data_IF_892898781721
#
_entry.id   IF_892898781721
#
_cell.length_a   1.000
_cell.length_b   1.000
_cell.length_c   1.000
_cell.angle_alpha   90.00
_cell.angle_beta   90.00
_cell.angle_gamma   90.00
#
_symmetry.space_group_name_H-M   'P 1'
#
loop_
_entity.id
_entity.type
_entity.pdbx_description
1 polymer ?
#
# COMPACT_ATOMS: atom_id res chain seq x y z
N UNK A 1 -25.97 22.72 17.38
CA UNK A 1 -24.47 21.72 17.55
C UNK A 1 -23.76 22.17 16.51
N UNK A 2 -22.72 22.82 17.22
CA UNK A 2 -21.23 23.18 15.95
C UNK A 2 -20.24 21.87 16.20
N UNK A 3 -20.09 21.45 14.59
CA UNK A 3 -19.19 20.14 14.78
C UNK A 3 -17.85 20.78 14.31
N UNK A 4 -16.65 20.54 15.48
CA UNK A 4 -15.74 21.31 14.98
C UNK A 4 -15.07 20.69 13.30
N UNK A 5 -14.46 21.80 13.22
CA UNK A 5 -14.16 21.64 11.62
C UNK A 5 -13.05 20.68 11.39
N UNK A 6 -12.82 19.37 11.43
CA UNK A 6 -11.71 18.43 10.97
C UNK A 6 -11.16 19.06 9.79
N UNK A 7 -9.88 19.52 9.41
CA UNK A 7 -8.88 19.70 8.45
C UNK A 7 -8.23 18.54 8.66
N UNK A 8 -7.77 18.00 7.09
CA UNK A 8 -6.61 17.31 7.16
C UNK A 8 -5.28 18.01 6.69
N UNK A 9 -4.08 17.48 7.16
CA UNK A 9 -3.26 18.32 7.25
C UNK A 9 -1.66 17.40 6.50
N UNK A 10 -0.65 17.80 6.43
CA UNK A 10 0.54 17.57 6.18
C UNK A 10 1.35 18.19 6.92
N UNK A 11 2.62 17.88 7.81
CA UNK A 11 3.35 18.06 8.40
C UNK A 11 5.11 17.66 8.19
N UNK A 12 5.83 18.14 7.64
CA UNK A 12 6.91 17.53 6.78
C UNK A 12 7.86 18.69 8.17
N UNK A 13 8.72 17.39 8.73
CA UNK A 13 9.83 18.32 9.53
C UNK A 13 10.99 17.90 8.83
N UNK A 14 11.32 16.93 8.00
CA UNK A 14 12.79 17.03 7.18
C UNK A 14 11.48 15.95 5.67
N UNK A 15 12.90 15.80 5.13
CA UNK A 15 12.88 15.73 3.62
C UNK A 15 14.34 14.32 3.49
N UNK A 16 14.15 12.94 3.71
CA UNK A 16 15.25 12.34 3.63
C UNK A 16 15.67 11.36 2.24
N UNK A 17 16.91 11.76 2.26
CA UNK A 17 17.31 11.40 0.44
C UNK A 17 18.04 10.29 0.42
N UNK A 18 18.29 9.27 -0.32
CA UNK A 18 19.15 8.16 -1.25
C UNK A 18 18.76 7.00 0.15
N UNK A 19 17.43 6.81 0.71
CA UNK A 19 16.40 5.50 0.97
C UNK A 19 16.64 4.19 0.08
N UNK A 20 17.51 3.37 0.72
CA UNK A 20 17.34 1.82 0.32
C UNK A 20 16.33 0.90 0.14
N UNK A 21 15.71 1.06 1.74
CA UNK A 21 14.62 0.67 1.79
C UNK A 21 14.30 1.30 3.30
N UNK A 22 12.70 0.53 3.41
CA UNK A 22 12.14 1.29 4.81
C UNK A 22 11.40 0.26 5.78
N UNK A 23 10.89 0.15 6.43
CA UNK A 23 10.29 -0.91 7.19
C UNK A 23 8.50 -0.21 6.99
N UNK A 24 7.74 -1.63 6.57
CA UNK A 24 6.78 -1.28 6.60
C UNK A 24 6.08 -1.86 8.24
N UNK A 25 5.73 -1.05 9.27
CA UNK A 25 5.53 -1.26 10.32
C UNK A 25 4.33 -1.85 10.97
N UNK A 26 2.98 -1.96 9.97
CA UNK A 26 1.69 -2.19 10.65
C UNK A 26 1.04 -2.30 8.63
N UNK A 27 0.96 -3.62 8.70
CA UNK A 27 -0.09 -4.06 7.40
C UNK A 27 -1.86 -3.78 7.77
N UNK A 28 -2.06 -3.16 5.96
CA UNK A 28 -2.95 -2.95 6.52
C UNK A 28 -4.04 -3.80 6.07
N UNK A 29 -5.31 -4.34 7.09
CA UNK A 29 -5.89 -5.59 6.22
C UNK A 29 -6.53 -5.61 5.31
N UNK A 30 -6.61 -7.30 4.82
CA UNK A 30 -6.71 -7.33 3.61
C UNK A 30 -8.23 -7.27 3.18
N UNK A 31 -9.34 -7.10 3.73
CA UNK A 31 -10.23 -6.71 3.81
C UNK A 31 -10.80 -5.21 4.86
N UNK A 32 -10.89 -4.15 4.18
CA UNK A 32 -11.49 -3.03 4.76
C UNK A 32 -12.86 -3.12 4.66
N UNK A 33 -13.05 -3.42 5.71
CA UNK A 33 -14.89 -3.64 6.44
C UNK A 33 -15.29 -2.44 5.88
N UNK A 34 -16.84 -2.65 5.76
CA UNK A 34 -18.16 -1.80 5.54
C UNK A 34 -18.50 -1.00 7.01
N UNK A 35 -17.80 -1.76 7.88
CA UNK A 35 -17.71 -1.63 9.17
C UNK A 35 -17.94 -0.39 9.82
N UNK A 36 -18.65 0.35 10.49
CA UNK A 36 -18.68 1.71 10.64
C UNK A 36 -17.29 2.63 11.63
N UNK A 37 -17.76 1.34 12.78
CA UNK A 37 -16.68 1.65 13.90
C UNK A 37 -15.40 0.56 13.74
N UNK A 38 -15.04 0.01 12.81
CA UNK A 38 -14.04 -0.47 12.59
C UNK A 38 -12.32 0.38 12.14
N UNK A 39 -11.58 -0.16 12.88
CA UNK A 39 -9.79 0.93 12.87
C UNK A 39 -9.21 0.25 12.35
N UNK A 40 -9.75 0.62 11.02
CA UNK A 40 -9.08 -0.07 9.67
C UNK A 40 -8.81 0.99 8.63
N UNK A 41 -8.31 2.08 9.00
CA UNK A 41 -7.78 3.63 8.28
C UNK A 41 -8.72 3.54 6.86
N UNK A 42 -9.52 3.83 7.11
CA UNK A 42 -10.86 3.96 5.51
C UNK A 42 -9.73 4.90 4.40
N UNK A 43 -9.12 6.07 5.41
CA UNK A 43 -8.64 7.30 5.01
C UNK A 43 -8.01 6.73 3.87
N UNK A 44 -7.34 7.24 2.52
CA UNK A 44 -6.42 7.59 1.08
C UNK A 44 -7.08 6.33 -0.09
N UNK A 45 -6.60 6.31 -1.17
CA UNK A 45 -6.71 5.29 -2.27
C UNK A 45 -5.84 4.35 -1.86
N UNK A 46 -5.87 3.60 -0.75
CA UNK A 46 -4.70 2.37 -0.24
C UNK A 46 -4.98 1.29 -0.85
N UNK A 47 -3.56 0.78 -0.21
CA UNK A 47 -3.58 -0.77 -0.45
C UNK A 47 -3.72 -1.75 0.66
N UNK A 48 -3.47 -3.20 -0.15
CA UNK A 48 -4.52 -3.81 1.21
C UNK A 48 -3.30 -4.48 1.39
N UNK A 49 -3.32 -5.53 2.77
CA UNK A 49 -2.21 -6.79 2.76
C UNK A 49 -0.35 -6.09 1.83
N UNK A 50 -0.42 -7.31 1.43
CA UNK A 50 0.78 -7.44 0.51
C UNK A 50 1.14 -6.57 -0.73
N UNK A 51 -0.03 -5.87 -1.42
CA UNK A 51 -0.25 -4.66 -2.30
C UNK A 51 0.45 -3.66 -1.89
N UNK A 52 0.42 -3.21 -0.65
CA UNK A 52 1.10 -2.05 -0.31
C UNK A 52 2.51 -2.32 -0.34
N UNK A 53 3.08 -3.26 -0.07
CA UNK A 53 4.74 -3.52 -0.13
C UNK A 53 4.75 -3.50 -1.56
N UNK A 54 4.44 -4.08 -2.36
CA UNK A 54 4.33 -4.21 -4.12
C UNK A 54 4.40 -2.59 -4.77
N UNK A 55 3.20 -2.06 -4.46
CA UNK A 55 3.60 -0.90 -4.71
C UNK A 55 4.86 0.31 -4.23
N UNK A 56 5.67 -0.27 -3.26
CA UNK A 56 6.70 0.17 -2.83
C UNK A 56 8.14 0.02 -3.01
N UNK A 57 7.97 -0.81 -3.78
CA UNK A 57 8.91 -1.76 -4.29
C UNK A 57 9.90 -1.44 -5.61
N UNK A 58 10.68 -1.01 -5.90
CA UNK A 58 11.47 -1.20 -7.46
C UNK A 58 11.44 -2.65 -7.90
N UNK A 59 12.02 -3.00 -9.15
CA UNK A 59 12.36 -4.14 -10.24
C UNK A 59 14.15 -3.68 -9.40
N UNK A 60 14.53 -4.93 -9.00
CA UNK A 60 16.15 -5.45 -8.67
C UNK A 60 16.73 -6.34 -9.46
N UNK A 61 15.57 -7.10 -9.79
CA UNK A 61 16.53 -8.58 -10.68
C UNK A 61 15.10 -8.80 -11.63
N UNK A 62 15.73 -9.41 -12.46
CA UNK A 62 15.15 -9.93 -14.20
C UNK A 62 14.41 -8.59 -15.02
N UNK A 63 15.57 -7.58 -14.82
CA UNK A 63 14.75 -6.67 -15.62
C UNK A 63 14.75 -6.74 -17.36
N UNK A 64 15.61 -8.03 -17.69
CA UNK A 64 16.05 -8.40 -19.03
C UNK A 64 14.84 -9.09 -19.26
N UNK A 65 14.16 -9.99 -18.14
CA UNK A 65 13.06 -10.75 -18.79
C UNK A 65 11.61 -9.87 -19.48
N UNK A 66 11.18 -9.17 -18.83
CA UNK A 66 10.32 -8.07 -19.28
C UNK A 66 10.96 -6.73 -19.30
N UNK A 67 11.35 -6.05 -19.85
CA UNK A 67 11.74 -4.10 -19.67
C UNK A 67 10.44 -3.80 -19.45
N UNK A 68 9.27 -3.91 -20.53
CA UNK A 68 8.68 -3.13 -20.49
C UNK A 68 7.74 -2.93 -19.32
N UNK A 69 7.60 -3.76 -18.57
CA UNK A 69 7.23 -4.21 -17.34
C UNK A 69 8.02 -3.90 -16.02
N UNK A 70 8.92 -3.94 -16.54
CA UNK A 70 10.31 -3.55 -15.02
C UNK A 70 10.29 -2.04 -15.18
N UNK A 71 10.02 -1.25 -16.33
CA UNK A 71 9.83 0.51 -16.62
C UNK A 71 9.12 0.60 -15.53
N UNK A 72 7.53 0.28 -15.66
CA UNK A 72 6.47 0.07 -14.40
C UNK A 72 7.42 0.56 -13.26
N UNK A 73 7.65 -0.41 -12.59
CA UNK A 73 8.45 -0.78 -11.31
C UNK A 73 9.89 -0.09 -11.00
N UNK A 74 10.52 0.95 -12.07
CA UNK A 74 11.85 1.66 -12.09
C UNK A 74 11.50 2.13 -10.54
N UNK A 75 10.53 3.11 -10.06
CA UNK A 75 10.90 3.62 -8.96
C UNK A 75 10.03 2.90 -7.65
N UNK A 76 10.62 3.31 -6.53
CA UNK A 76 10.69 2.79 -5.01
C UNK A 76 11.81 2.23 -4.74
N UNK A 77 11.88 2.05 -3.44
CA UNK A 77 12.68 1.09 -2.60
C UNK A 77 13.23 0.08 -2.93
N UNK A 78 14.73 -0.52 -2.77
CA UNK A 78 15.01 -1.69 -3.17
C UNK A 78 14.93 -3.12 -2.34
N UNK A 79 14.18 -2.46 -1.00
CA UNK A 79 13.70 -3.35 -0.23
C UNK A 79 12.39 -2.87 0.49
N UNK A 80 11.51 -3.96 1.10
CA UNK A 80 10.76 -3.62 2.51
C UNK A 80 11.04 -4.42 3.37
N UNK A 81 11.06 -4.02 4.66
CA UNK A 81 11.20 -5.03 5.56
C UNK A 81 9.87 -5.08 6.44
N UNK A 82 9.60 -5.96 7.32
CA UNK A 82 8.08 -5.44 7.67
C UNK A 82 8.08 -7.42 8.56
N UNK A 83 7.10 -7.67 9.40
CA UNK A 83 6.42 -8.65 10.30
C UNK A 83 5.41 -8.95 9.33
N UNK A 84 5.16 -10.11 8.65
CA UNK A 84 4.37 -10.74 8.08
C UNK A 84 3.18 -11.79 8.96
N UNK A 85 1.82 -10.94 8.89
CA UNK A 85 0.69 -10.96 9.66
C UNK A 85 0.26 -12.26 9.15
N UNK A 86 0.30 -13.26 8.66
CA UNK A 86 0.34 -14.58 8.75
C UNK A 86 1.50 -15.79 9.60
N UNK A 87 2.32 -15.31 10.01
CA UNK A 87 3.59 -16.10 10.61
C UNK A 87 3.63 -15.08 12.00
N UNK A 88 3.82 -14.10 11.87
CA UNK A 88 4.31 -13.36 12.75
C UNK A 88 6.13 -12.45 12.64
N UNK A 89 6.20 -13.08 11.51
CA UNK A 89 8.05 -12.94 11.85
C UNK A 89 8.11 -12.11 10.50
N UNK A 90 9.78 -11.90 10.80
CA UNK A 90 10.48 -10.27 10.21
C UNK A 90 10.37 -11.13 8.84
N UNK A 91 10.53 -10.08 7.80
CA UNK A 91 10.52 -10.42 6.04
C UNK A 91 11.20 -9.46 5.59
N UNK A 92 12.35 -9.55 4.61
CA UNK A 92 12.82 -8.63 3.65
C UNK A 92 12.29 -9.07 2.23
N UNK A 93 11.09 -7.97 1.56
CA UNK A 93 10.35 -8.28 0.58
C UNK A 93 11.72 -7.34 -0.69
N UNK A 94 11.49 -8.09 -1.50
CA UNK A 94 12.04 -7.68 -3.06
C UNK A 94 11.55 -7.30 -4.28
N UNK A 95 11.30 -6.29 -4.97
CA UNK A 95 10.75 -6.69 -6.33
C UNK A 95 11.50 -7.08 -7.00
N UNK A 96 10.75 -8.46 -8.48
CA UNK A 96 11.47 -9.08 -9.18
C UNK A 96 10.59 -9.00 -10.24
N UNK A 97 11.69 -9.59 -11.23
CA UNK A 97 10.53 -10.13 -12.84
C UNK A 97 10.73 -11.43 -12.40
N UNK A 98 9.98 -12.01 -12.62
CA UNK A 98 9.78 -13.65 -12.94
C UNK A 98 8.81 -14.40 -13.92
N UNK A 99 8.75 -15.62 -14.48
CA UNK A 99 7.83 -16.53 -15.16
C UNK A 99 6.72 -16.50 -13.83
N UNK A 100 5.56 -16.23 -14.27
CA UNK A 100 4.71 -17.09 -13.31
C UNK A 100 3.25 -17.26 -14.24
N UNK A 101 3.16 -18.75 -13.84
CA UNK A 101 1.76 -18.96 -14.49
C UNK A 101 0.51 -18.06 -14.85
N UNK A 102 0.17 -17.63 -15.74
CA UNK A 102 -0.95 -17.52 -16.49
C UNK A 102 -2.17 -18.61 -16.19
N UNK A 103 -2.45 -19.59 -16.48
CA UNK A 103 -3.28 -20.69 -16.95
C UNK A 103 -2.54 -22.06 -15.81
N UNK A 104 -3.70 -22.67 -15.37
CA UNK A 104 -3.47 -24.13 -14.85
C UNK A 104 -2.86 -24.89 -15.75
N UNK A 105 -2.68 -25.91 -15.90
CA UNK A 105 -2.20 -26.90 -16.72
C UNK A 105 -3.22 -27.41 -17.52
N UNK A 106 -4.49 -27.43 -16.40
CA UNK A 106 -5.71 -28.01 -16.66
C UNK A 106 -6.43 -27.17 -18.04
N UNK A 107 -6.27 -25.21 -17.43
CA UNK A 107 -6.77 -24.98 -17.95
C UNK A 107 -5.94 -25.00 -20.04
N UNK A 108 -4.86 -25.05 -19.67
CA UNK A 108 -3.80 -25.16 -21.10
C UNK A 108 -4.52 -26.28 -21.81
N UNK A 109 -4.57 -27.69 -21.33
CA UNK A 109 -4.84 -28.89 -21.90
C UNK A 109 -6.48 -28.29 -22.50
N UNK A 110 -7.61 -28.02 -21.55
CA UNK A 110 -8.64 -28.06 -22.31
C UNK A 110 -8.79 -26.89 -23.39
N UNK A 111 -7.71 -25.85 -23.79
CA UNK A 111 -7.49 -24.55 -24.52
C UNK A 111 -7.22 -25.29 -26.16
N UNK A 112 -6.03 -26.26 -25.66
CA UNK A 112 -5.22 -27.17 -26.90
C UNK A 112 -6.26 -27.64 -27.25
N UNK A 113 -7.07 -28.77 -26.43
CA UNK A 113 -8.31 -29.62 -27.08
C UNK A 113 -9.33 -28.56 -28.12
N UNK A 114 -9.60 -27.37 -27.06
CA UNK A 114 -10.95 -26.76 -28.53
C UNK A 114 -10.18 -26.32 -29.37
N UNK A 115 -8.97 -25.61 -29.35
CA UNK A 115 -8.54 -24.77 -30.42
C UNK A 115 -7.69 -25.44 -31.08
N UNK A 116 -7.14 -26.70 -30.83
CA UNK A 116 -5.63 -27.24 -31.52
C UNK A 116 -4.48 -26.49 -31.63
N UNK A 117 -4.56 -25.12 -30.50
CA UNK A 117 -3.12 -24.80 -30.23
C UNK A 117 -2.85 -24.20 -29.29
N UNK A 118 -1.21 -24.35 -29.10
CA UNK A 118 -0.71 -24.28 -27.97
C UNK A 118 -0.76 -22.66 -27.63
N UNK A 119 -0.70 -22.48 -25.93
CA UNK A 119 -1.27 -21.23 -25.88
C UNK A 119 -0.01 -20.47 -24.78
N UNK A 120 0.67 -19.59 -24.86
CA UNK A 120 1.57 -19.42 -24.07
C UNK A 120 1.06 -19.07 -22.38
N UNK A 121 1.22 -20.30 -21.83
CA UNK A 121 1.06 -20.76 -20.19
C UNK A 121 1.60 -19.88 -19.29
N UNK A 122 2.74 -18.91 -19.49
CA UNK A 122 2.87 -18.08 -18.86
C UNK A 122 3.72 -17.26 -18.87
N UNK A 123 3.98 -16.17 -18.35
CA UNK A 123 4.46 -14.67 -18.49
C UNK A 123 5.89 -14.04 -17.19
N UNK A 124 6.45 -13.28 -17.50
CA UNK A 124 7.00 -12.81 -17.09
C UNK A 124 6.74 -11.42 -16.30
N UNK A 125 5.94 -11.42 -15.23
CA UNK A 125 5.35 -10.78 -14.15
C UNK A 125 6.61 -10.04 -13.10
N UNK A 126 6.31 -8.77 -12.75
CA UNK A 126 6.24 -8.31 -11.56
C UNK A 126 5.89 -9.13 -10.52
N UNK A 127 6.85 -9.79 -9.52
CA UNK A 127 6.71 -10.47 -8.31
C UNK A 127 7.34 -9.68 -7.17
N UNK A 128 6.64 -10.19 -5.85
CA UNK A 128 7.48 -9.99 -4.82
C UNK A 128 8.15 -11.29 -4.30
N UNK A 129 9.47 -11.15 -3.93
CA UNK A 129 9.92 -12.39 -3.29
C UNK A 129 10.37 -12.05 -1.84
N UNK A 130 9.95 -12.61 -0.69
CA UNK A 130 10.44 -12.50 0.79
C UNK A 130 11.44 -13.38 1.32
N UNK A 131 12.31 -13.21 2.44
CA UNK A 131 13.57 -13.45 2.73
C UNK A 131 13.39 -13.46 4.31
N UNK A 132 13.72 -14.44 5.30
CA UNK A 132 13.67 -14.11 6.55
C UNK A 132 14.72 -12.95 6.85
N UNK A 133 14.44 -12.14 8.16
CA UNK A 133 15.07 -11.51 8.58
C UNK A 133 15.14 -11.93 9.90
N UNK A 134 16.23 -11.79 10.95
CA UNK A 134 16.69 -11.61 12.38
C UNK A 134 16.07 -10.37 13.13
N UNK A 135 16.57 -9.01 12.50
CA UNK A 135 15.96 -7.74 12.90
C UNK A 135 15.94 -6.89 11.16
N UNK A 136 15.00 -5.72 11.76
CA UNK A 136 15.50 -4.72 10.44
C UNK A 136 17.24 -4.22 10.14
N UNK A 137 16.89 -4.13 9.08
CA UNK A 137 18.05 -3.06 9.02
C UNK A 137 18.04 -1.65 8.10
N UNK A 138 16.62 -1.33 7.61
CA UNK A 138 16.01 -0.08 7.41
C UNK A 138 16.32 0.54 8.66
N UNK A 139 16.85 1.72 8.34
CA UNK A 139 16.87 2.63 9.45
C UNK A 139 15.58 3.66 9.36
N UNK A 140 14.30 3.67 8.42
CA UNK A 140 13.35 4.35 8.15
C UNK A 140 11.82 3.61 8.79
N UNK A 141 11.27 3.91 9.12
CA UNK A 141 9.88 3.11 8.85
C UNK A 141 8.23 4.61 8.28
N UNK A 142 7.78 3.21 7.87
CA UNK A 142 6.47 3.71 7.51
C UNK A 142 5.04 3.17 8.71
N UNK A 143 4.58 4.03 9.25
CA UNK A 143 2.93 3.55 9.94
C UNK A 143 1.80 4.50 9.65
N UNK A 144 0.72 3.32 10.16
CA UNK A 144 -0.18 3.93 9.90
C UNK A 144 -1.50 3.91 11.18
N UNK A 145 -2.68 4.55 11.91
CA UNK A 145 -3.46 4.39 12.61
C UNK A 145 -4.42 4.90 12.51
N UNK A 146 -5.50 4.55 12.64
CA UNK A 146 -6.83 5.12 12.86
C UNK A 146 -6.80 5.88 13.97
N UNK A 147 -7.49 7.61 13.69
CA UNK A 147 -7.44 8.31 14.84
C UNK A 147 -8.59 8.87 14.63
N UNK A 148 -9.71 7.84 14.02
CA UNK A 148 -11.52 8.21 14.21
C UNK A 148 -11.55 8.01 15.59
N UNK A 149 -12.82 8.96 16.50
CA UNK A 149 -12.75 9.20 17.74
C UNK A 149 -14.10 8.20 17.21
N UNK A 150 -15.03 8.01 18.18
CA UNK A 150 -16.58 6.78 18.61
C UNK A 150 -17.49 7.43 17.64
N UNK A 151 -17.85 9.26 18.31
CA UNK A 151 -18.15 10.40 17.89
C UNK A 151 -18.19 10.21 16.21
N UNK A 152 -16.82 10.45 15.83
CA UNK A 152 -16.84 10.88 14.50
C UNK A 152 -17.36 9.13 13.34
N UNK A 153 -17.14 7.99 13.83
CA UNK A 153 -17.81 7.09 13.36
C UNK A 153 -19.12 6.90 13.35
N UNK A 154 -19.73 7.11 14.42
CA UNK A 154 -21.81 7.44 14.70
C UNK A 154 -21.74 8.31 13.19
N UNK A 155 -20.95 9.55 12.76
CA UNK A 155 -20.91 10.29 11.86
C UNK A 155 -20.54 9.61 10.17
N UNK A 156 -20.58 8.49 10.39
CA UNK A 156 -19.50 8.01 9.30
C UNK A 156 -18.15 8.92 8.51
N UNK A 157 -18.08 9.42 9.63
CA UNK A 157 -16.28 10.17 9.41
C UNK A 157 -15.27 9.23 10.07
N UNK A 158 -14.46 9.18 9.58
CA UNK A 158 -12.99 8.34 9.72
C UNK A 158 -11.50 8.97 9.47
N UNK A 159 -10.48 8.64 10.29
CA UNK A 159 -9.57 9.79 10.02
C UNK A 159 -8.62 8.69 10.34
N UNK A 160 -7.18 8.91 9.27
CA UNK A 160 -6.14 8.08 8.86
C UNK A 160 -5.02 9.38 9.59
N UNK A 161 -3.52 8.66 10.26
CA UNK A 161 -2.45 9.01 10.28
C UNK A 161 -1.56 8.56 9.43
N UNK A 162 -0.83 8.73 8.98
CA UNK A 162 0.40 8.17 8.13
C UNK A 162 1.52 9.02 8.85
N UNK A 163 2.28 8.48 9.61
CA UNK A 163 4.28 8.62 9.70
C UNK A 163 5.47 8.18 8.90
N UNK A 164 6.17 8.74 9.24
CA UNK A 164 7.68 8.14 8.47
C UNK A 164 8.04 8.70 9.32
N UNK A 165 8.98 7.77 10.07
CA UNK A 165 9.73 7.58 11.59
C UNK A 165 11.23 7.00 11.04
N UNK A 166 12.56 7.81 11.67
CA UNK A 166 13.52 7.34 12.07
C UNK A 166 13.37 6.36 13.06
N UNK A 167 13.96 5.29 12.55
CA UNK A 167 14.12 4.18 13.95
C UNK A 167 14.84 4.12 14.62
N UNK A 168 15.77 4.84 14.46
CA UNK A 168 17.60 4.72 15.38
C UNK A 168 16.98 6.30 15.95
N UNK A 169 16.80 7.26 15.90
CA UNK A 169 16.60 8.56 16.81
C UNK A 169 15.31 8.53 17.29
N UNK A 170 13.89 7.51 16.77
CA UNK A 170 12.42 7.48 17.09
C UNK A 170 11.99 9.18 16.71
N UNK A 171 12.35 9.87 16.07
CA UNK A 171 12.21 10.72 15.51
C UNK A 171 11.06 10.77 14.33
N UNK A 172 9.70 11.80 13.94
CA UNK A 172 9.09 11.73 13.25
C UNK A 172 9.46 12.48 11.65
N UNK A 173 9.67 12.14 10.61
CA UNK A 173 10.23 12.44 9.79
C UNK A 173 8.66 13.45 9.17
N UNK A 174 8.22 13.24 8.84
CA UNK A 174 6.71 13.71 8.31
C UNK A 174 5.70 12.82 8.49
N UNK A 175 4.59 12.96 9.23
CA UNK A 175 3.08 13.02 9.21
C UNK A 175 2.29 13.50 8.08
N UNK A 176 0.84 12.68 7.91
CA UNK A 176 -0.28 13.27 7.31
C UNK A 176 -1.75 12.83 8.05
N UNK A 177 -2.32 13.72 8.46
CA UNK A 177 -3.58 13.69 8.50
C UNK A 177 -4.84 13.72 7.69
N UNK A 178 -5.28 12.76 7.22
CA UNK A 178 -6.55 12.80 6.95
C UNK A 178 -7.68 12.56 7.24
N UNK A 179 -9.16 12.71 6.55
CA UNK A 179 -10.71 12.35 7.25
C UNK A 179 -11.35 11.93 5.93
N UNK A 180 -11.93 11.30 5.57
CA UNK A 180 -13.07 10.84 4.75
C UNK A 180 -14.39 10.92 5.35
N UNK A 181 -15.16 11.05 4.67
CA UNK A 181 -17.12 11.40 5.18
C UNK A 181 -17.65 10.22 4.14
N UNK A 182 -18.45 9.64 4.34
CA UNK A 182 -19.62 8.81 4.11
C UNK A 182 -20.60 9.58 3.88
N UNK A 183 -20.48 10.28 2.59
CA UNK A 183 -22.25 11.21 2.56
C UNK A 183 -23.45 10.36 2.61
N UNK A 184 -23.47 9.15 2.15
CA UNK A 184 -25.34 8.75 2.51
C UNK A 184 -24.96 7.94 3.82
N UNK A 185 -24.21 8.37 4.43
CA UNK A 185 -24.35 8.27 6.02
C UNK A 185 -24.70 6.55 6.22
N UNK A 186 -23.93 5.77 5.90
CA UNK A 186 -23.94 3.61 5.60
C UNK A 186 -24.68 3.15 4.79
N UNK A 187 -25.01 3.87 3.96
CA UNK A 187 -26.60 3.18 3.24
C UNK A 187 -25.62 2.14 1.97
N UNK A 188 -26.17 0.81 2.46
CA UNK A 188 -25.83 -0.07 1.42
C UNK A 188 -26.57 -0.14 0.39
N UNK A 189 -27.44 0.61 -0.11
CA UNK A 189 -28.50 0.76 -1.15
C UNK A 189 -27.66 0.93 -2.66
N UNK A 190 -28.41 -0.36 -3.23
CA UNK A 190 -27.99 -0.47 -4.92
C UNK A 190 -26.78 -0.96 -4.60
N UNK A 191 -26.22 -2.05 -3.66
CA UNK A 191 -24.54 -2.82 -3.40
C UNK A 191 -23.74 -1.58 -3.36
N UNK A 192 -23.89 -0.30 -2.24
CA UNK A 192 -22.80 0.38 -2.23
C UNK A 192 -22.28 -0.36 -0.83
N UNK A 193 -20.76 -0.10 -1.25
CA UNK A 193 -19.79 0.10 0.32
C UNK A 193 -19.59 1.38 0.23
N UNK A 194 -20.46 1.59 1.74
CA UNK A 194 -19.73 3.16 2.09
C UNK A 194 -18.61 3.96 2.28
N UNK A 195 -17.30 2.99 2.74
CA UNK A 195 -16.14 3.16 2.75
C UNK A 195 -15.52 3.40 1.42
N UNK A 196 -15.87 2.33 0.41
CA UNK A 196 -15.45 2.23 -0.66
C UNK A 196 -16.09 3.27 -1.67
N UNK A 197 -17.57 4.02 -1.36
CA UNK A 197 -17.90 4.81 -2.19
C UNK A 197 -17.40 6.62 -1.88
N UNK A 198 -16.73 6.47 -0.19
CA UNK A 198 -15.97 7.41 0.45
C UNK A 198 -15.00 8.17 -0.43
N UNK A 199 -13.97 6.91 -0.52
CA UNK A 199 -12.43 7.14 -1.07
C UNK A 199 -12.95 7.62 -2.35
N UNK A 200 -13.63 7.28 -2.93
CA UNK A 200 -14.01 7.38 -4.96
C UNK A 200 -14.81 8.84 -4.40
N UNK A 201 -15.76 9.42 -3.65
CA UNK A 201 -16.84 10.07 -3.71
C UNK A 201 -16.97 11.54 -2.52
N UNK A 202 -16.51 11.08 -1.99
CA UNK A 202 -16.42 11.71 -1.02
C UNK A 202 -15.87 13.61 -1.45
N UNK A 203 -16.65 14.45 -0.64
CA UNK A 203 -15.84 15.68 -0.64
C UNK A 203 -14.54 15.65 -0.62
N UNK A 204 -13.29 15.71 -1.35
CA UNK A 204 -12.16 15.84 -1.57
C UNK A 204 -11.30 16.90 -0.41
N UNK A 205 -11.26 16.29 0.72
CA UNK A 205 -10.05 17.22 1.66
C UNK A 205 -9.20 16.74 1.28
N UNK A 206 -8.17 17.97 0.90
CA UNK A 206 -7.30 18.22 0.60
C UNK A 206 -5.84 17.20 0.26
N UNK A 207 -5.31 16.42 -0.25
CA UNK A 207 -4.94 15.07 -0.41
C UNK A 207 -5.30 13.74 -0.24
N UNK A 208 -6.63 13.89 -0.03
CA UNK A 208 -7.64 12.34 0.47
C UNK A 208 -7.02 11.76 -0.90
N UNK A 209 -6.52 12.01 -2.02
CA UNK A 209 -6.60 11.10 -3.03
C UNK A 209 -4.85 10.70 -2.90
N UNK A 210 -3.77 11.14 -2.55
CA UNK A 210 -2.77 10.74 -2.78
C UNK A 210 -2.09 9.81 -1.69
N UNK A 211 -1.54 8.31 -2.38
CA UNK A 211 -1.38 6.97 -1.81
C UNK A 211 -0.55 7.05 -0.75
N UNK A 212 -0.59 6.07 -0.27
CA UNK A 212 0.36 5.83 0.90
C UNK A 212 2.10 5.98 0.12
N UNK A 213 1.86 5.16 -0.76
CA UNK A 213 3.74 5.18 -1.70
C UNK A 213 3.55 6.42 -2.03
N UNK A 214 3.18 6.91 -2.51
CA UNK A 214 3.60 8.61 -3.12
C UNK A 214 3.73 9.16 -1.84
N UNK A 215 3.23 9.44 -0.78
CA UNK A 215 3.79 10.37 0.54
C UNK A 215 4.97 9.48 0.95
N UNK A 216 5.53 8.35 1.28
CA UNK A 216 6.83 8.02 1.54
C UNK A 216 7.49 7.93 0.57
N UNK A 217 7.39 8.13 -0.81
CA UNK A 217 8.85 8.22 -1.85
C UNK A 217 8.56 9.94 -2.03
N UNK A 218 8.19 10.65 -1.32
CA UNK A 218 7.99 12.10 -1.04
C UNK A 218 9.05 12.45 0.19
N UNK A 219 9.07 11.82 1.04
CA UNK A 219 9.55 11.92 2.66
C UNK A 219 10.81 11.39 2.61
N UNK A 220 10.77 9.81 2.04
CA UNK A 220 11.72 9.24 2.17
C UNK A 220 12.17 8.73 0.00
N UNK A 221 13.30 9.51 -0.03
CA UNK A 221 13.31 9.55 -1.12
C UNK A 221 14.22 8.44 -1.55
N UNK A 222 13.99 7.34 -2.50
CA UNK A 222 14.53 6.16 -2.92
C UNK A 222 15.62 6.53 -2.96
N UNK A 223 16.72 5.50 -2.78
CA UNK A 223 18.37 5.87 -3.72
C UNK A 223 17.95 5.60 -5.17
N UNK A 224 18.62 5.81 -6.45
CA UNK A 224 18.72 5.85 -7.73
C UNK A 224 19.10 4.15 -7.86
N UNK A 225 19.08 3.77 -8.73
CA UNK A 225 19.25 3.02 -9.60
C UNK A 225 20.13 2.70 -9.58
N UNK A 226 21.15 1.70 -9.56
CA UNK A 226 22.75 1.71 -10.10
C UNK A 226 22.32 1.33 -11.58
N UNK A 227 22.44 2.30 -12.80
CA UNK A 227 22.61 1.91 -14.18
C UNK A 227 23.65 1.21 -14.73
#
# INVERSE_FOLDING_TARGET
>A
MEFPVRVGWEKINRTVENVDGIVWLKWRPMNLNSGQFEPDDPYGKDCSGDDCIKRMLRVTQGVELNPVEAKQYEKGYRFVESVDPSDGRKYRYVGVIKMHPRWTEQAVAREKELTGKDIDSSAYVFAMERRPVEQFTARYGITWDDISTHEDRELWIAAGLLKAIDLQTNEVVAERIGYIVDSGQGSTDGFRDPWGWAKTHAPRCHRSDEHTWEFSMRHLVPSKSER
#
